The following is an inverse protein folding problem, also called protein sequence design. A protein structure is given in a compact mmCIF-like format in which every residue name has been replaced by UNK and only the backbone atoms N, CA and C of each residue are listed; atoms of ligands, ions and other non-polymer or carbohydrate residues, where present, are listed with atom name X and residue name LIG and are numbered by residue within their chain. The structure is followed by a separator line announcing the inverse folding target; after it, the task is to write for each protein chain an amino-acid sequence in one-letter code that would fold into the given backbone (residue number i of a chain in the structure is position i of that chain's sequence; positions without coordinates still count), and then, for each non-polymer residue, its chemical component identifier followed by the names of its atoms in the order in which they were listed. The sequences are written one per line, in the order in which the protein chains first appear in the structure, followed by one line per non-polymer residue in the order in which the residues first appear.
data_IF_458398038872
#
_entry.id   IF_458398038872
#
_cell.length_a   1.000
_cell.length_b   1.000
_cell.length_c   1.000
_cell.angle_alpha   90.00
_cell.angle_beta   90.00
_cell.angle_gamma   90.00
#
_symmetry.space_group_name_H-M   'P 1'
#
loop_
_entity.id
_entity.type
_entity.pdbx_description
1 polymer ?
#
# COMPACT_ATOMS: atom_id res chain seq x y z
N UNK A 1 28.39 -43.84 12.13
CA UNK A 1 28.27 -42.66 12.65
C UNK A 1 27.77 -41.83 11.62
N UNK A 2 26.27 -41.68 11.94
CA UNK A 2 25.43 -40.58 11.67
C UNK A 2 25.67 -39.36 11.93
N UNK A 3 25.95 -38.04 11.18
CA UNK A 3 26.77 -36.95 11.94
C UNK A 3 25.13 -36.17 11.30
N UNK A 4 24.45 -36.19 12.56
CA UNK A 4 23.19 -35.56 11.91
C UNK A 4 23.44 -34.39 12.11
N UNK A 5 23.53 -33.01 11.14
CA UNK A 5 23.83 -31.83 11.37
C UNK A 5 22.59 -31.22 11.89
N UNK A 6 22.42 -31.10 13.63
CA UNK A 6 21.50 -29.89 14.11
C UNK A 6 21.30 -28.88 13.48
N UNK A 7 20.33 -28.31 12.31
CA UNK A 7 20.54 -27.17 12.59
C UNK A 7 19.89 -26.42 13.44
N UNK A 8 20.60 -25.27 14.05
CA UNK A 8 20.42 -24.17 15.27
C UNK A 8 19.21 -23.90 15.18
N UNK A 9 18.46 -24.75 16.20
CA UNK A 9 16.70 -23.46 16.21
C UNK A 9 17.01 -22.01 17.07
N UNK A 10 16.97 -21.50 15.22
CA UNK A 10 16.47 -20.47 15.77
C UNK A 10 15.03 -19.51 16.50
N UNK A 11 15.15 -18.87 17.73
CA UNK A 11 14.53 -17.97 18.82
C UNK A 11 14.68 -17.19 18.91
N UNK A 12 13.65 -15.83 18.96
CA UNK A 12 13.39 -14.89 19.34
C UNK A 12 12.14 -14.21 19.07
N UNK A 13 12.19 -12.52 18.56
CA UNK A 13 11.11 -12.05 18.03
C UNK A 13 11.48 -11.25 17.29
N UNK A 14 11.06 -11.05 16.03
CA UNK A 14 10.59 -9.79 15.36
C UNK A 14 9.61 -8.63 15.12
N UNK A 15 9.85 -7.94 14.76
CA UNK A 15 8.73 -6.89 14.32
C UNK A 15 8.84 -6.30 13.50
N UNK A 16 7.74 -6.08 12.84
CA UNK A 16 7.65 -5.35 11.21
C UNK A 16 6.52 -4.26 11.55
N UNK A 17 6.90 -3.37 10.65
CA UNK A 17 5.55 -2.67 10.35
C UNK A 17 5.53 -1.56 9.15
N UNK A 18 4.87 -1.19 8.09
CA UNK A 18 4.61 -0.57 7.27
C UNK A 18 3.48 -0.89 6.30
N UNK A 19 4.15 -0.80 5.32
CA UNK A 19 2.78 -0.90 3.65
C UNK A 19 2.02 -1.94 4.01
N UNK A 20 0.54 -1.64 3.91
CA UNK A 20 -0.67 -2.22 3.83
C UNK A 20 -0.74 -3.32 2.78
N UNK A 21 -0.29 -2.47 1.28
CA UNK A 21 -0.07 -3.46 0.37
C UNK A 21 0.71 -4.91 0.68
N UNK A 22 1.93 -4.74 1.07
CA UNK A 22 2.89 -5.85 1.40
C UNK A 22 2.40 -7.05 2.94
N UNK A 23 1.87 -5.79 3.56
CA UNK A 23 1.14 -7.33 4.52
C UNK A 23 0.53 -8.39 4.30
N UNK A 24 -0.34 -8.74 3.35
CA UNK A 24 -0.60 -10.03 3.17
C UNK A 24 0.64 -11.37 2.53
N UNK A 25 1.63 -10.68 2.25
CA UNK A 25 2.70 -11.60 1.44
C UNK A 25 3.19 -11.78 2.61
N UNK A 26 4.00 -10.87 3.45
CA UNK A 26 4.79 -10.79 4.59
C UNK A 26 3.93 -11.95 5.97
N UNK A 27 3.10 -11.24 5.94
CA UNK A 27 2.05 -12.60 7.04
C UNK A 27 2.30 -14.18 6.42
N UNK A 28 2.02 -14.61 5.11
CA UNK A 28 2.17 -15.45 4.41
C UNK A 28 3.49 -15.96 4.71
N UNK A 29 4.26 -15.48 4.34
CA UNK A 29 5.72 -15.66 4.73
C UNK A 29 6.19 -16.13 5.86
N UNK A 30 5.98 -15.13 6.91
CA UNK A 30 5.79 -15.68 8.62
C UNK A 30 5.52 -16.55 9.15
N UNK A 31 3.97 -16.96 8.60
CA UNK A 31 3.31 -17.95 9.11
C UNK A 31 3.94 -19.39 8.70
N UNK A 32 4.79 -19.13 7.21
CA UNK A 32 5.64 -20.37 6.56
C UNK A 32 6.79 -20.77 7.51
N UNK A 33 7.74 -19.23 7.78
CA UNK A 33 8.91 -19.17 8.42
C UNK A 33 8.66 -19.58 10.05
N UNK A 34 7.52 -19.34 10.50
CA UNK A 34 6.95 -19.95 12.09
C UNK A 34 7.16 -21.34 11.89
N UNK A 35 6.33 -22.27 11.04
CA UNK A 35 5.94 -23.27 10.82
C UNK A 35 7.38 -24.31 11.13
N UNK A 36 8.80 -23.98 10.44
CA UNK A 36 9.72 -24.31 10.60
C UNK A 36 10.40 -23.99 11.17
N UNK A 37 10.44 -22.52 12.35
CA UNK A 37 10.77 -21.95 13.08
C UNK A 37 10.15 -21.58 14.77
N UNK A 38 9.26 -22.33 15.27
CA UNK A 38 8.11 -22.88 16.36
C UNK A 38 8.61 -21.65 17.63
N UNK A 39 10.05 -21.28 17.75
CA UNK A 39 10.17 -20.36 19.10
C UNK A 39 10.46 -19.15 18.52
N UNK A 40 10.32 -18.55 17.27
CA UNK A 40 10.08 -17.58 17.15
C UNK A 40 8.62 -16.89 16.66
N UNK A 41 8.67 -15.70 17.59
CA UNK A 41 7.98 -14.61 17.54
C UNK A 41 7.73 -13.97 16.18
N UNK A 42 6.62 -13.09 15.35
CA UNK A 42 7.35 -12.63 14.19
C UNK A 42 5.46 -11.45 14.40
N UNK A 43 5.24 -10.30 14.97
CA UNK A 43 4.38 -9.56 14.73
C UNK A 43 4.72 -8.40 13.72
N UNK A 44 3.46 -8.00 13.07
CA UNK A 44 3.43 -7.38 11.74
C UNK A 44 1.96 -6.50 11.93
N UNK A 45 2.51 -4.96 11.84
CA UNK A 45 1.28 -4.33 11.86
C UNK A 45 1.64 -3.24 10.56
N UNK A 46 0.15 -3.20 10.15
CA UNK A 46 0.02 -1.80 8.73
C UNK A 46 0.50 -0.56 9.29
N UNK A 47 0.53 0.42 8.36
CA UNK A 47 0.43 2.06 8.74
C UNK A 47 1.28 2.79 7.65
N UNK A 48 1.15 1.95 6.62
CA UNK A 48 2.41 2.89 5.43
C UNK A 48 3.32 2.44 5.39
N UNK A 49 4.04 3.35 4.03
CA UNK A 49 5.42 3.04 3.77
C UNK A 49 6.03 4.03 4.31
N UNK A 50 5.65 5.03 4.89
CA UNK A 50 6.24 6.25 5.31
C UNK A 50 6.59 5.97 7.03
N UNK A 51 5.47 5.36 7.86
CA UNK A 51 5.29 4.98 8.88
C UNK A 51 6.72 3.55 9.16
N UNK A 52 6.48 2.67 8.27
CA UNK A 52 7.77 1.69 8.21
C UNK A 52 8.75 2.00 8.23
N UNK A 53 9.23 2.94 7.25
CA UNK A 53 11.03 3.73 7.06
C UNK A 53 10.67 4.18 8.17
N UNK A 54 10.27 5.24 9.21
CA UNK A 54 10.48 6.01 10.04
C UNK A 54 10.62 4.96 11.54
N UNK A 55 9.58 3.95 11.13
CA UNK A 55 10.08 3.27 12.63
C UNK A 55 11.23 2.58 12.30
N UNK A 56 11.32 1.85 11.46
CA UNK A 56 12.72 0.59 11.09
C UNK A 56 14.30 1.65 11.55
N UNK A 57 14.11 2.91 10.75
CA UNK A 57 15.18 3.77 10.87
C UNK A 57 14.96 4.25 12.29
N UNK A 58 14.39 4.16 13.06
CA UNK A 58 14.80 4.91 14.56
C UNK A 58 15.05 3.60 14.91
N UNK A 59 14.54 1.99 15.14
CA UNK A 59 14.53 1.20 15.73
C UNK A 59 13.73 0.41 16.55
N UNK A 60 12.58 1.52 16.68
CA UNK A 60 11.07 1.10 17.15
C UNK A 60 10.83 -0.48 16.47
N UNK A 61 10.93 -0.97 15.30
CA UNK A 61 10.38 -2.19 14.14
C UNK A 61 11.65 -3.27 13.78
N UNK A 62 12.18 -4.17 13.83
CA UNK A 62 13.33 -4.80 13.24
C UNK A 62 12.99 -4.47 11.76
N UNK A 63 11.59 -4.54 11.23
CA UNK A 63 11.77 -4.51 9.35
C UNK A 63 10.78 -3.61 9.20
N UNK A 64 11.11 -2.47 8.18
CA UNK A 64 10.03 -1.75 7.75
C UNK A 64 9.44 -2.15 6.19
N UNK A 65 8.38 -2.73 5.89
CA UNK A 65 7.62 -2.74 4.54
C UNK A 65 7.41 -1.50 3.73
N UNK A 66 7.74 -1.64 3.07
CA UNK A 66 8.04 -0.46 1.98
C UNK A 66 6.94 -0.65 0.52
N UNK A 67 6.99 0.06 -0.10
CA UNK A 67 6.54 0.29 -1.55
C UNK A 67 7.19 1.15 -2.54
N UNK A 68 7.84 1.92 -1.63
CA UNK A 68 8.69 2.73 -2.09
C UNK A 68 10.48 2.93 -1.38
N UNK A 69 11.36 3.21 -2.14
CA UNK A 69 12.68 3.01 -1.84
C UNK A 69 12.84 4.06 -0.38
N UNK A 70 13.72 3.72 0.66
CA UNK A 70 13.69 4.79 1.64
C UNK A 70 13.64 5.79 1.45
N UNK A 71 14.69 6.43 0.85
CA UNK A 71 15.28 7.61 0.21
C UNK A 71 14.05 8.95 -0.29
N UNK A 72 13.04 7.77 -0.76
CA UNK A 72 11.44 8.50 -1.30
C UNK A 72 11.40 9.07 0.40
N UNK A 73 11.25 8.92 1.41
CA UNK A 73 10.37 8.72 2.78
C UNK A 73 11.51 9.43 3.63
N UNK A 74 12.68 9.04 3.72
CA UNK A 74 13.74 9.36 4.91
C UNK A 74 14.79 10.38 4.04
N UNK A 75 15.89 11.16 4.86
CA UNK A 75 16.99 11.93 3.93
C UNK A 75 17.79 10.72 4.25
N UNK A 76 18.58 10.90 3.22
CA UNK A 76 19.96 10.38 2.78
C UNK A 76 20.48 9.42 3.71
N UNK A 77 21.03 10.25 5.03
CA UNK A 77 21.62 9.79 6.20
C UNK A 77 21.03 8.90 6.61
N UNK A 78 19.53 8.44 7.22
CA UNK A 78 18.92 7.67 7.79
C UNK A 78 18.56 6.44 6.94
N UNK A 79 18.67 7.27 5.04
CA UNK A 79 18.25 5.97 4.33
C UNK A 79 19.12 4.82 3.93
N UNK A 80 20.73 5.10 4.05
CA UNK A 80 22.17 4.69 4.04
C UNK A 80 21.99 3.89 4.95
N UNK A 81 21.24 4.17 6.18
CA UNK A 81 21.88 3.02 7.05
C UNK A 81 21.00 2.08 7.20
N UNK A 82 19.85 1.96 6.72
CA UNK A 82 18.72 0.19 6.18
C UNK A 82 19.20 0.00 5.31
N UNK A 83 19.51 -1.64 5.13
CA UNK A 83 19.19 -2.56 3.87
C UNK A 83 18.14 -2.57 3.48
N UNK A 84 18.31 -2.59 2.38
CA UNK A 84 16.96 -2.83 1.27
C UNK A 84 17.09 -4.67 0.74
N UNK A 85 16.22 -4.95 0.94
CA UNK A 85 15.56 -6.05 0.22
C UNK A 85 14.27 -5.85 -0.50
N UNK A 86 14.74 -6.16 -1.78
CA UNK A 86 13.65 -6.25 -2.90
C UNK A 86 12.78 -7.22 -2.55
N UNK A 87 11.68 -7.85 -2.36
CA UNK A 87 10.83 -9.07 -2.27
C UNK A 87 9.88 -9.17 -3.26
N UNK A 88 9.45 -8.22 -3.85
CA UNK A 88 8.18 -8.30 -4.94
C UNK A 88 7.94 -7.10 -5.26
N UNK A 89 7.43 -7.28 -6.45
CA UNK A 89 7.41 -6.43 -7.38
C UNK A 89 5.30 -5.94 -7.64
N UNK A 90 4.93 -4.74 -6.96
CA UNK A 90 3.52 -4.70 -6.57
C UNK A 90 3.17 -3.83 -8.33
N UNK A 91 1.66 -4.30 -8.72
CA UNK A 91 0.74 -3.66 -9.38
C UNK A 91 -0.32 -2.62 -8.51
N UNK A 92 -0.61 -1.65 -8.91
CA UNK A 92 -1.67 -0.83 -8.27
C UNK A 92 -2.99 -0.69 -9.41
N UNK A 93 -4.36 -1.01 -9.17
CA UNK A 93 -5.27 -1.08 -9.92
C UNK A 93 -6.06 0.14 -9.26
N UNK A 94 -6.29 0.60 -10.42
CA UNK A 94 -7.97 1.62 -9.92
C UNK A 94 -9.20 0.80 -9.56
N UNK A 95 -10.06 1.09 -8.92
CA UNK A 95 -11.15 0.77 -8.74
C UNK A 95 -12.01 1.34 -8.72
N UNK A 96 -13.50 1.30 -9.09
CA UNK A 96 -14.26 1.78 -9.41
C UNK A 96 -16.07 1.33 -8.78
N UNK A 97 -16.43 2.22 -8.10
CA UNK A 97 -18.04 1.56 -7.90
C UNK A 97 -19.18 1.21 -9.08
N UNK A 98 -19.27 -0.44 -8.99
CA UNK A 98 -20.05 -0.52 -9.74
C UNK A 98 -21.22 -0.10 -10.89
N UNK A 99 -21.88 0.81 -9.92
CA UNK A 99 -22.51 1.99 -10.87
C UNK A 99 -22.16 2.91 -11.41
N UNK A 100 -21.13 3.06 -11.78
CA UNK A 100 -20.32 4.36 -12.56
C UNK A 100 -20.70 4.22 -14.01
N UNK A 101 -20.56 3.18 -14.75
CA UNK A 101 -20.67 2.81 -15.68
C UNK A 101 -19.63 3.25 -16.67
N UNK A 102 -18.68 3.58 -16.19
CA UNK A 102 -17.13 3.59 -16.87
C UNK A 102 -16.25 2.40 -17.09
N UNK A 103 -16.07 1.92 -18.12
CA UNK A 103 -14.98 0.74 -18.31
C UNK A 103 -13.43 1.03 -18.17
N UNK A 104 -13.04 1.92 -18.77
CA UNK A 104 -11.83 2.41 -19.39
C UNK A 104 -11.54 4.16 -18.91
N UNK A 105 -10.39 4.17 -18.41
CA UNK A 105 -10.47 5.76 -18.40
C UNK A 105 -8.09 6.07 -18.89
N UNK A 106 -8.10 7.22 -19.24
CA UNK A 106 -6.96 7.59 -19.80
C UNK A 106 -6.17 8.39 -18.68
N UNK A 107 -5.46 7.89 -18.85
CA UNK A 107 -4.34 8.92 -17.60
C UNK A 107 -4.33 10.16 -17.37
N UNK A 108 -4.64 10.76 -18.39
CA UNK A 108 -5.35 12.52 -18.25
C UNK A 108 -6.45 12.19 -17.28
N UNK A 109 -7.90 11.51 -17.53
CA UNK A 109 -8.70 11.36 -16.99
C UNK A 109 -8.96 11.13 -15.39
N UNK A 110 -7.41 9.85 -15.51
CA UNK A 110 -7.74 10.10 -13.75
C UNK A 110 -6.80 11.05 -13.21
N UNK A 111 -6.21 11.79 -13.52
CA UNK A 111 -5.48 12.79 -13.14
C UNK A 111 -6.56 14.26 -12.89
N UNK A 112 -7.13 14.49 -13.70
CA UNK A 112 -8.01 15.24 -13.91
C UNK A 112 -9.32 14.56 -12.80
N UNK A 113 -9.23 13.52 -12.17
CA UNK A 113 -10.38 12.68 -11.25
C UNK A 113 -9.89 13.50 -10.05
N UNK A 114 -8.86 12.44 -9.74
CA UNK A 114 -8.08 12.86 -8.55
C UNK A 114 -7.41 14.17 -8.20
N UNK A 115 -7.35 15.07 -8.87
CA UNK A 115 -7.75 16.57 -8.52
C UNK A 115 -8.69 17.41 -8.77
N UNK A 116 -9.46 16.60 -8.33
CA UNK A 116 -11.17 17.72 -8.21
C UNK A 116 -11.20 18.57 -9.69
N UNK A 117 -10.66 18.19 -10.28
CA UNK A 117 -10.56 19.10 -12.05
C UNK A 117 -11.84 18.35 -12.69
N UNK A 118 -12.32 17.31 -12.57
CA UNK A 118 -13.35 16.58 -12.89
C UNK A 118 -14.25 16.15 -12.39
N UNK A 119 -15.48 16.47 -11.41
CA UNK A 119 -16.24 16.07 -10.17
C UNK A 119 -17.14 15.31 -10.54
N UNK A 120 -17.98 14.89 -11.82
CA UNK A 120 -19.07 14.39 -12.31
C UNK A 120 -18.56 13.33 -13.41
N UNK A 121 -18.67 12.18 -12.91
CA UNK A 121 -18.80 11.16 -13.51
C UNK A 121 -19.20 10.85 -15.58
N UNK A 122 -20.24 11.24 -15.85
CA UNK A 122 -20.24 12.16 -16.80
C UNK A 122 -19.78 12.82 -18.20
N UNK A 123 -18.47 13.26 -17.24
CA UNK A 123 -17.83 14.20 -18.24
C UNK A 123 -16.39 13.40 -18.38
N UNK A 124 -16.75 12.44 -18.28
CA UNK A 124 -15.31 11.18 -18.43
C UNK A 124 -16.67 9.92 -19.06
N UNK A 125 -17.66 9.84 -19.61
CA UNK A 125 -18.23 8.37 -20.22
C UNK A 125 -19.60 7.99 -18.95
N UNK A 126 -19.38 8.56 -17.89
CA UNK A 126 -20.10 7.63 -17.20
C UNK A 126 -21.56 8.28 -16.43
N UNK A 127 -22.12 7.90 -15.67
CA UNK A 127 -23.52 8.03 -15.75
C UNK A 127 -23.39 9.38 -14.75
N UNK A 128 -24.79 10.27 -14.76
CA UNK A 128 -25.20 11.63 -13.98
C UNK A 128 -24.54 11.79 -12.59
N UNK A 129 -23.27 11.61 -11.98
CA UNK A 129 -23.39 11.17 -10.72
C UNK A 129 -21.86 12.12 -10.40
N UNK A 130 -21.96 12.55 -8.70
CA UNK A 130 -20.91 12.82 -8.61
C UNK A 130 -19.74 11.83 -8.24
N UNK A 131 -18.29 12.07 -8.74
CA UNK A 131 -17.33 11.73 -8.48
C UNK A 131 -17.05 11.67 -6.78
N UNK A 132 -16.95 10.33 -5.92
CA UNK A 132 -16.70 10.18 -4.82
C UNK A 132 -14.85 9.82 -4.87
N UNK A 133 -13.87 10.60 -4.33
CA UNK A 133 -12.20 10.06 -4.25
C UNK A 133 -12.48 9.34 -2.82
N UNK A 134 -12.09 8.29 -2.83
CA UNK A 134 -11.32 7.51 -1.86
C UNK A 134 -9.94 6.93 -1.85
N UNK A 135 -9.21 8.00 -1.12
CA UNK A 135 -7.62 7.79 -0.73
C UNK A 135 -7.01 7.66 0.33
N UNK A 136 -5.54 7.78 0.01
CA UNK A 136 -4.95 6.84 1.32
C UNK A 136 -4.08 8.45 1.74
N UNK A 137 -3.83 8.62 3.22
CA UNK A 137 -3.05 9.31 3.66
C UNK A 137 -1.28 9.32 2.71
N UNK A 138 -0.82 10.43 3.27
CA UNK A 138 0.90 10.79 2.59
C UNK A 138 1.95 9.99 2.88
N UNK A 139 1.42 9.27 3.97
CA UNK A 139 2.49 8.47 4.27
C UNK A 139 2.20 7.07 3.43
N UNK A 140 1.58 6.65 2.71
CA UNK A 140 1.16 5.54 2.10
C UNK A 140 1.84 5.25 1.04
N UNK A 141 2.71 4.30 0.84
CA UNK A 141 3.27 3.75 -0.50
C UNK A 141 2.81 3.39 -1.55
N UNK A 142 1.43 2.95 -1.62
CA UNK A 142 0.55 2.63 -2.65
C UNK A 142 0.03 3.94 -3.30
N UNK A 143 0.08 4.90 -2.30
CA UNK A 143 -0.29 6.61 -3.09
C UNK A 143 0.92 6.67 -3.43
N UNK A 144 2.19 6.78 -3.08
CA UNK A 144 3.18 7.11 -3.80
C UNK A 144 3.49 6.88 -5.33
N UNK A 145 3.44 5.05 -5.62
CA UNK A 145 2.93 4.85 -7.03
C UNK A 145 2.12 5.14 -7.31
N UNK A 146 0.65 5.01 -6.90
CA UNK A 146 -0.31 5.57 -7.98
C UNK A 146 -0.29 7.00 -8.42
N UNK A 147 0.29 7.61 -7.50
CA UNK A 147 0.85 9.36 -7.76
C UNK A 147 1.63 9.76 -9.03
N UNK A 148 2.94 8.59 -9.14
CA UNK A 148 3.38 8.87 -9.87
C UNK A 148 3.45 8.09 -11.38
N UNK A 149 2.66 6.38 -11.11
CA UNK A 149 2.63 5.70 -12.32
C UNK A 149 0.92 5.77 -13.25
N UNK A 150 0.16 6.67 -12.25
CA UNK A 150 -1.24 6.88 -12.72
C UNK A 150 -1.77 8.18 -13.39
N UNK A 151 -0.61 9.45 -12.57
CA UNK A 151 -1.19 10.41 -12.33
C UNK A 151 -0.49 11.78 -12.25
N UNK A 152 0.63 11.19 -13.30
CA UNK A 152 1.67 12.08 -13.78
C UNK A 152 2.48 12.98 -12.41
N UNK A 153 2.67 12.29 -11.20
CA UNK A 153 3.00 12.67 -10.00
C UNK A 153 2.23 14.17 -9.61
N UNK A 154 0.66 13.87 -10.07
CA UNK A 154 -0.21 15.33 -9.33
C UNK A 154 -0.43 15.27 -8.05
N UNK A 155 -0.79 16.10 -7.67
CA UNK A 155 -1.42 15.87 -6.08
C UNK A 155 -2.94 15.67 -6.32
N UNK A 156 -3.19 14.73 -5.08
CA UNK A 156 -4.15 14.37 -5.34
C UNK A 156 -5.30 15.78 -4.22
N UNK A 157 -6.36 15.32 -4.37
CA UNK A 157 -7.69 16.97 -3.71
C UNK A 157 -7.68 16.34 -2.31
N UNK A 158 -7.28 16.07 -1.84
CA UNK A 158 -7.60 15.25 0.14
C UNK A 158 -8.55 15.91 0.66
N UNK A 159 -8.79 17.30 0.63
CA UNK A 159 -10.04 18.37 1.32
C UNK A 159 -11.26 17.14 0.71
N UNK A 160 -10.95 16.85 -0.15
CA UNK A 160 -12.57 16.36 -0.84
C UNK A 160 -13.12 14.78 -1.23
N UNK A 161 -11.76 14.25 -0.14
CA UNK A 161 -11.83 12.52 -0.34
C UNK A 161 -12.48 12.31 1.11
N UNK A 162 -12.64 10.77 0.91
CA UNK A 162 -12.86 10.00 1.77
C UNK A 162 -11.01 9.04 2.31
N UNK A 163 -10.72 8.85 3.38
CA UNK A 163 -9.06 8.64 3.59
C UNK A 163 -9.10 7.45 4.31
N UNK A 164 -8.63 6.23 3.38
CA UNK A 164 -8.40 5.49 4.69
C UNK A 164 -6.84 4.58 4.04
N UNK A 165 -6.02 4.62 4.98
CA UNK A 165 -5.07 3.64 4.76
C UNK A 165 -5.23 2.18 5.04
N UNK A 166 -5.97 1.38 5.19
CA UNK A 166 -6.73 -0.20 5.00
C UNK A 166 -6.82 -0.53 3.90
N UNK A 167 -6.16 -1.12 3.04
CA UNK A 167 -6.84 -1.46 1.90
C UNK A 167 -8.10 -2.06 1.56
N UNK A 168 -8.85 -2.97 3.01
CA UNK A 168 -10.09 -3.60 2.50
C UNK A 168 -11.20 -2.55 3.19
N UNK A 169 -10.64 -1.76 4.11
CA UNK A 169 -11.42 -0.76 4.34
C UNK A 169 -11.91 0.23 2.64
N UNK A 170 -10.66 0.28 2.04
CA UNK A 170 -10.68 1.43 0.90
C UNK A 170 -12.10 0.76 -0.03
N UNK A 171 -11.51 -0.90 -0.28
CA UNK A 171 -12.31 -1.73 -1.08
C UNK A 171 -14.03 -1.20 -0.87
N UNK A 172 -14.07 -1.65 0.46
CA UNK A 172 -15.69 -1.05 0.95
C UNK A 172 -15.79 -0.16 0.88
N UNK A 173 -15.34 0.82 1.23
CA UNK A 173 -15.83 2.32 0.86
C UNK A 173 -16.20 2.33 -0.57
N UNK A 174 -15.36 1.73 -1.45
CA UNK A 174 -15.64 2.27 -2.90
C UNK A 174 -16.95 1.37 -3.29
N UNK A 175 -16.80 0.14 -3.03
CA UNK A 175 -18.33 -0.93 -3.20
C UNK A 175 -19.87 0.20 -2.57
N UNK A 176 -19.49 0.49 -1.35
CA UNK A 176 -20.68 1.00 -0.85
C UNK A 176 -21.09 2.76 -0.81
N UNK A 177 -20.48 3.36 -1.50
CA UNK A 177 -20.30 4.80 -1.68
C UNK A 177 -20.68 5.18 -3.44
N UNK A 178 -21.77 5.20 -3.75
CA UNK A 178 -21.84 5.43 -5.26
C UNK A 178 -21.02 6.90 -5.71
N UNK A 179 -20.91 6.31 -7.10
CA UNK A 179 -19.73 7.40 -7.81
C UNK A 179 -18.36 7.13 -7.05
N UNK A 180 -17.97 6.47 -6.26
CA UNK A 180 -16.67 6.30 -5.51
C UNK A 180 -15.55 5.54 -6.75
N UNK A 181 -14.24 6.13 -6.29
CA UNK A 181 -13.20 5.62 -7.14
C UNK A 181 -11.73 5.36 -6.27
N UNK A 182 -11.29 4.46 -5.98
CA UNK A 182 -9.92 4.65 -5.24
C UNK A 182 -8.90 3.69 -5.94
N UNK A 183 -7.88 3.04 -5.19
CA UNK A 183 -6.75 2.00 -5.53
C UNK A 183 -6.02 1.35 -4.77
N UNK A 184 -6.07 0.56 -5.43
CA UNK A 184 -5.28 -0.82 -4.14
C UNK A 184 -4.09 -2.03 -5.22
N UNK A 185 -2.97 -2.18 -4.48
CA UNK A 185 -2.49 -3.15 -5.01
C UNK A 185 -3.54 -4.44 -5.15
N UNK A 186 -3.01 -5.53 -6.10
CA UNK A 186 -3.68 -6.44 -6.83
C UNK A 186 -3.72 -7.67 -5.75
N UNK A 187 -3.01 -7.70 -4.83
CA UNK A 187 -3.09 -8.90 -3.57
C UNK A 187 -4.98 -8.64 -3.04
N UNK A 188 -5.12 -7.80 -3.08
CA UNK A 188 -6.24 -7.37 -2.58
C UNK A 188 -7.61 -7.38 -3.15
N UNK A 189 -7.51 -7.80 -4.62
CA UNK A 189 -8.65 -8.03 -5.61
C UNK A 189 -9.12 -9.29 -5.80
#
# INVERSE_FOLDING_TARGET
SSDSSKQASVSGSITGSGSSALLPLVKDAAEKFKATNKDVTITLNAGGSGTGLKQVSDGSVDMGNSDVPAETKLDKEKADKLEDHKVAVMTVATIINKDVGVKNLTRQQLQDIFTAKVTNWKDVGGQDMPIVLVTRPKTSGTRALFQKYAINGAEEADNKSLETDNSGILIQSVSQNPGAIGYVALPYL
#
